data_IF_540188472189
#
_entry.id   IF_540188472189
#
_cell.length_a   1.000
_cell.length_b   1.000
_cell.length_c   1.000
_cell.angle_alpha   90.00
_cell.angle_beta   90.00
_cell.angle_gamma   90.00
#
_symmetry.space_group_name_H-M   'P 1'
#
loop_
_entity.id
_entity.type
_entity.pdbx_description
1 polymer ?
#
# COMPACT_ATOMS: atom_id res chain seq x y z
N UNK A 1 8.38 -0.56 5.24
CA UNK A 1 8.64 -1.57 4.42
C UNK A 1 8.04 -2.92 4.27
N UNK A 2 8.28 -3.72 5.50
CA UNK A 2 7.75 -4.64 5.79
C UNK A 2 6.25 -5.49 5.89
N UNK A 3 5.52 -4.03 5.75
CA UNK A 3 4.34 -4.44 5.10
C UNK A 3 3.69 -4.44 3.67
N UNK A 4 4.46 -3.53 3.58
CA UNK A 4 4.15 -3.30 1.57
C UNK A 4 5.20 -4.69 0.51
N UNK A 5 6.16 -5.07 1.50
CA UNK A 5 6.63 -5.84 0.76
C UNK A 5 5.65 -7.39 1.33
N UNK A 6 5.22 -7.47 2.50
CA UNK A 6 4.22 -8.95 2.38
C UNK A 6 2.93 -8.79 1.31
N UNK A 7 2.41 -7.46 1.07
CA UNK A 7 1.30 -7.34 0.33
C UNK A 7 1.55 -6.53 -1.03
N UNK A 8 2.34 -5.82 -1.56
CA UNK A 8 2.68 -5.62 -2.86
C UNK A 8 4.45 -6.22 -3.51
N UNK A 9 5.11 -7.33 -3.06
CA UNK A 9 5.27 -7.86 -3.04
C UNK A 9 5.13 -8.87 -5.27
N UNK A 10 6.07 -9.39 -5.64
CA UNK A 10 6.01 -10.23 -6.90
C UNK A 10 4.82 -9.69 -8.30
N UNK A 11 5.02 -7.95 -7.94
CA UNK A 11 4.22 -7.32 -8.91
C UNK A 11 2.52 -7.34 -8.55
N UNK A 12 1.90 -7.84 -7.21
CA UNK A 12 1.08 -7.65 -6.99
C UNK A 12 0.51 -5.93 -6.64
N UNK A 13 -0.62 -5.61 -7.00
CA UNK A 13 -1.20 -4.00 -6.92
C UNK A 13 -0.94 -3.46 -5.69
N UNK A 14 -0.56 -2.28 -5.72
CA UNK A 14 0.42 -1.43 -4.45
C UNK A 14 -1.38 -0.71 -3.90
N UNK A 15 -1.52 -1.84 -2.33
CA UNK A 15 -2.51 -1.49 -1.75
C UNK A 15 -2.36 -0.42 -0.60
N UNK A 16 -1.22 0.26 -0.07
CA UNK A 16 -1.43 1.14 0.88
C UNK A 16 -0.79 2.64 -0.08
N UNK A 17 -1.80 3.43 0.09
CA UNK A 17 -1.67 4.59 0.05
C UNK A 17 -1.20 5.36 1.28
N UNK A 18 -0.04 6.83 0.91
CA UNK A 18 0.51 7.68 2.00
C UNK A 18 -0.80 8.71 1.71
N UNK A 19 -1.56 9.50 2.55
CA UNK A 19 -1.83 10.76 2.94
C UNK A 19 -1.03 11.47 3.82
N UNK A 20 -0.50 12.83 3.16
CA UNK A 20 -0.04 13.69 3.62
C UNK A 20 -0.04 14.43 4.91
N UNK A 21 0.21 14.22 6.09
CA UNK A 21 -0.08 14.68 6.99
C UNK A 21 -1.20 13.58 7.82
N UNK A 22 -1.76 12.71 7.53
CA UNK A 22 -2.71 12.18 8.52
C UNK A 22 -2.24 10.44 8.47
N UNK A 23 -1.60 10.19 7.12
CA UNK A 23 -0.92 8.35 7.59
C UNK A 23 -1.00 7.60 6.36
N UNK A 24 -1.61 6.29 6.35
CA UNK A 24 -1.36 5.68 5.43
C UNK A 24 -3.32 5.10 5.36
N UNK A 25 -3.51 4.50 4.44
CA UNK A 25 -4.99 4.09 4.08
C UNK A 25 -5.47 3.02 2.90
N UNK A 26 -5.76 1.96 3.13
CA UNK A 26 -5.81 1.05 1.87
C UNK A 26 -6.79 0.90 1.19
N UNK A 27 -6.87 1.51 -0.25
CA UNK A 27 -7.45 1.16 -1.37
C UNK A 27 -7.15 0.07 -2.34
N UNK A 28 -7.96 -0.16 -2.90
CA UNK A 28 -7.78 -1.61 -4.41
C UNK A 28 -7.40 -0.52 -5.25
N UNK A 29 -6.74 -0.76 -6.10
CA UNK A 29 -6.70 -0.20 -7.86
C UNK A 29 -7.47 -0.88 -8.25
N UNK A 30 -8.78 0.29 -8.89
CA UNK A 30 -9.91 -0.09 -9.46
C UNK A 30 -9.55 -0.70 -11.05
#
# INVERSE_FOLDING_TARGET
>A
RYLRQKTEEDGKPRVIHTVRGVGYVLREDE
#
